data_IF_003969064798
#
_entry.id   IF_003969064798
#
_cell.length_a   1.000
_cell.length_b   1.000
_cell.length_c   1.000
_cell.angle_alpha   90.00
_cell.angle_beta   90.00
_cell.angle_gamma   90.00
#
_symmetry.space_group_name_H-M   'P 1'
#
loop_
_entity.id
_entity.type
_entity.pdbx_description
1 polymer ?
#
# COMPACT_ATOMS: atom_id res chain seq x y z
N UNK A 1 1.06 24.40 15.58
CA UNK A 1 1.68 24.24 13.89
C UNK A 1 0.40 24.15 13.79
N UNK A 2 -0.40 24.32 12.45
CA UNK A 2 -2.04 24.23 11.59
C UNK A 2 -1.51 22.94 10.26
N UNK A 3 -2.43 21.95 10.17
CA UNK A 3 -2.58 21.27 9.33
C UNK A 3 -1.59 21.87 7.87
N UNK A 4 -2.42 22.72 7.75
CA UNK A 4 -2.09 23.82 6.50
C UNK A 4 -0.82 24.63 6.48
N UNK A 5 0.11 24.28 8.03
CA UNK A 5 1.19 25.15 7.82
C UNK A 5 2.33 23.88 7.58
N UNK A 6 1.84 22.10 7.74
CA UNK A 6 2.36 21.57 7.88
C UNK A 6 2.24 20.79 6.40
N UNK A 7 1.67 21.32 5.28
CA UNK A 7 1.59 21.07 3.79
C UNK A 7 2.38 22.02 3.35
N UNK A 8 2.29 22.76 3.86
CA UNK A 8 2.70 23.94 3.11
C UNK A 8 4.94 24.35 3.56
N UNK A 9 5.16 23.46 4.60
CA UNK A 9 6.78 22.79 4.81
C UNK A 9 7.25 21.76 3.66
N UNK A 10 5.68 20.77 3.96
CA UNK A 10 6.19 19.54 3.08
C UNK A 10 6.05 19.99 1.53
N UNK A 11 5.21 20.46 0.82
CA UNK A 11 5.37 21.04 -0.36
C UNK A 11 6.61 21.88 -0.65
N UNK A 12 7.04 23.07 0.32
CA UNK A 12 8.43 24.01 0.19
C UNK A 12 9.85 22.89 0.57
N UNK A 13 9.60 21.56 0.72
CA UNK A 13 10.62 20.72 1.10
C UNK A 13 10.94 19.58 -0.60
N UNK A 14 10.23 19.98 -1.03
CA UNK A 14 9.87 18.67 -2.37
C UNK A 14 9.92 17.32 -2.13
N UNK A 15 9.33 17.10 -0.76
CA UNK A 15 8.93 15.66 -0.03
C UNK A 15 7.38 15.71 -1.18
N UNK A 16 7.96 14.68 -2.53
CA UNK A 16 6.36 14.27 -3.07
C UNK A 16 5.67 13.08 -2.02
N UNK A 17 4.96 13.48 -1.56
CA UNK A 17 4.17 11.85 -0.94
C UNK A 17 3.92 11.26 -2.37
N UNK A 18 4.28 9.93 -2.17
CA UNK A 18 3.12 8.82 -3.10
C UNK A 18 2.06 8.68 -2.91
N UNK A 19 1.12 9.09 -2.86
CA UNK A 19 -0.26 9.00 -3.78
C UNK A 19 -0.05 7.55 -4.64
N UNK A 20 -0.77 6.83 -3.37
CA UNK A 20 -0.87 5.03 -4.64
C UNK A 20 -2.09 4.57 -3.81
N UNK A 21 -2.76 3.94 -4.71
CA UNK A 21 -3.68 3.29 -4.55
C UNK A 21 -3.81 1.81 -4.49
N UNK A 22 -3.84 0.80 -3.78
CA UNK A 22 -3.43 -0.07 -3.72
C UNK A 22 -4.75 -1.03 -3.27
N UNK A 23 -4.83 -1.59 -4.40
CA UNK A 23 -6.16 -2.92 -4.53
C UNK A 23 -5.91 -4.58 -4.43
N UNK A 24 -6.35 -5.11 -3.51
CA UNK A 24 -6.07 -6.78 -3.07
C UNK A 24 -7.31 -7.08 -3.74
N UNK A 25 -6.72 -8.61 -4.27
CA UNK A 25 -7.88 -9.36 -4.96
C UNK A 25 -7.30 -10.63 -3.56
N UNK A 26 -9.49 -11.61 -3.87
CA UNK A 26 -9.08 -12.66 -3.06
C UNK A 26 -8.40 -13.70 -3.05
N UNK A 27 -7.87 -13.97 -4.57
CA UNK A 27 -7.03 -15.01 -4.74
C UNK A 27 -5.48 -14.25 -5.11
N UNK A 28 -5.58 -13.17 -3.84
CA UNK A 28 -3.81 -12.58 -3.83
C UNK A 28 -3.23 -12.21 -4.96
N UNK A 29 -3.91 -11.67 -5.57
CA UNK A 29 -3.52 -10.43 -6.82
C UNK A 29 -3.54 -9.24 -6.25
N UNK A 30 -2.79 -8.21 -6.77
CA UNK A 30 -2.46 -6.52 -5.97
C UNK A 30 -2.34 -5.89 -7.99
N UNK A 31 -3.25 -5.29 -7.43
CA UNK A 31 -3.05 -3.72 -8.47
C UNK A 31 -2.69 -2.81 -7.80
N UNK A 32 -1.48 -1.72 -8.09
CA UNK A 32 -1.06 -0.69 -7.59
C UNK A 32 -0.91 0.37 -8.72
N UNK A 33 -1.71 1.97 -8.08
CA UNK A 33 -1.74 3.05 -8.99
C UNK A 33 -1.43 4.10 -8.39
N UNK A 34 -0.52 4.77 -8.97
CA UNK A 34 -0.16 5.81 -8.91
C UNK A 34 -1.24 7.24 -9.10
N UNK A 35 -1.94 7.63 -8.13
CA UNK A 35 -3.26 8.41 -8.32
C UNK A 35 -2.68 9.95 -9.28
N UNK A 36 -1.60 10.07 -9.26
CA UNK A 36 -1.01 11.51 -10.13
C UNK A 36 -1.03 11.15 -11.59
N UNK A 37 -0.24 10.05 -11.51
CA UNK A 37 -0.15 9.90 -12.92
C UNK A 37 -1.05 9.23 -13.56
N UNK A 38 -1.48 8.35 -13.17
CA UNK A 38 -2.93 7.98 -13.23
C UNK A 38 -2.21 6.29 -14.06
N UNK A 39 -0.78 5.71 -13.55
CA UNK A 39 0.05 4.98 -14.31
C UNK A 39 -0.09 3.92 -13.49
N UNK A 40 -0.08 2.32 -13.19
CA UNK A 40 0.36 1.14 -12.70
C UNK A 40 1.76 1.13 -12.23
N UNK A 41 1.80 1.14 -11.17
CA UNK A 41 2.92 0.87 -10.56
C UNK A 41 3.17 -0.76 -10.23
N UNK A 42 4.62 -1.20 -10.26
CA UNK A 42 5.26 -2.35 -10.10
C UNK A 42 5.85 -2.69 -8.34
N UNK A 43 5.28 -3.74 -7.99
CA UNK A 43 5.61 -4.20 -6.79
C UNK A 43 7.10 -3.63 -6.54
N UNK A 44 7.86 -3.65 -7.40
CA UNK A 44 9.43 -3.81 -7.31
C UNK A 44 10.00 -2.07 -7.28
N UNK A 45 9.15 -1.44 -7.90
CA UNK A 45 9.25 0.04 -7.34
C UNK A 45 9.01 0.66 -5.99
N UNK A 46 8.00 0.38 -5.63
CA UNK A 46 7.52 0.06 -3.89
C UNK A 46 8.72 0.62 -2.73
N UNK A 47 8.94 1.61 -2.51
CA UNK A 47 9.82 1.82 -1.30
C UNK A 47 9.36 2.65 -0.15
N UNK A 48 10.28 2.87 0.78
CA UNK A 48 10.16 3.39 2.08
C UNK A 48 8.26 2.45 3.00
N UNK A 49 7.55 3.46 3.16
CA UNK A 49 5.95 3.26 3.99
C UNK A 49 5.24 2.62 2.85
N UNK A 50 5.40 2.77 1.62
CA UNK A 50 4.67 1.91 0.78
C UNK A 50 4.47 0.92 0.48
N UNK A 51 5.98 0.59 0.73
CA UNK A 51 6.57 -1.03 0.58
C UNK A 51 6.14 -1.30 1.96
N UNK A 52 6.59 -0.87 3.25
CA UNK A 52 5.86 -1.56 4.36
C UNK A 52 4.51 -1.36 4.71
N UNK A 53 3.48 -0.64 3.93
CA UNK A 53 2.48 -1.03 4.08
C UNK A 53 1.66 -2.33 3.28
N UNK A 54 2.66 -2.68 1.92
CA UNK A 54 1.69 -3.98 0.87
C UNK A 54 2.76 -4.88 2.18
N UNK A 55 3.88 -5.24 2.55
CA UNK A 55 4.03 -6.06 3.52
C UNK A 55 3.14 -6.62 4.21
N UNK A 56 2.82 -5.84 5.25
CA UNK A 56 1.36 -5.86 6.26
C UNK A 56 0.50 -6.48 5.85
N UNK A 57 -0.32 -5.83 5.02
CA UNK A 57 -1.88 -6.27 4.38
C UNK A 57 -0.96 -7.57 3.41
N UNK A 58 -0.29 -8.15 2.92
CA UNK A 58 0.33 -9.51 2.44
C UNK A 58 0.26 -10.30 3.58
N UNK A 59 0.82 -10.24 4.59
CA UNK A 59 1.35 -10.87 5.83
C UNK A 59 -0.01 -11.39 6.54
N UNK A 60 -0.77 -10.41 6.56
CA UNK A 60 -2.29 -10.44 7.14
C UNK A 60 -3.00 -11.35 6.20
N UNK A 61 -3.32 -11.42 4.66
CA UNK A 61 -4.07 -11.53 4.08
C UNK A 61 -3.90 -13.66 4.20
N UNK A 62 -2.04 -13.89 3.75
CA UNK A 62 -1.48 -15.12 4.12
C UNK A 62 -2.01 -15.90 5.78
N UNK A 63 -2.11 -14.49 6.42
CA UNK A 63 -2.80 -15.47 7.82
C UNK A 63 -4.07 -16.21 7.61
N UNK A 64 -4.73 -15.02 7.68
CA UNK A 64 -6.36 -15.59 6.87
C UNK A 64 -6.68 -16.51 6.00
N UNK A 65 -5.69 -16.48 5.14
CA UNK A 65 -6.13 -17.67 4.31
C UNK A 65 -5.69 -19.04 5.01
N UNK A 66 -4.41 -18.86 5.65
CA UNK A 66 -4.20 -20.19 6.45
C UNK A 66 -5.29 -20.84 7.69
N UNK A 67 -5.64 -19.96 8.53
CA UNK A 67 -6.35 -20.04 8.99
C UNK A 67 -7.84 -21.11 8.66
N UNK A 68 -8.42 -20.37 7.45
CA UNK A 68 -9.32 -20.36 6.66
C UNK A 68 -9.46 -22.02 6.34
N UNK A 69 -8.10 -22.77 5.71
CA UNK A 69 -7.70 -23.79 5.40
C UNK A 69 -7.92 -24.93 6.82
N UNK A 70 -6.99 -24.30 7.71
CA UNK A 70 -6.96 -25.24 9.22
C UNK A 70 -8.79 -25.76 8.95
N UNK A 71 -9.71 -24.59 9.14
CA UNK A 71 -10.52 -24.71 9.52
C UNK A 71 -11.43 -25.79 8.63
N UNK A 72 -11.49 -25.55 7.13
CA UNK A 72 -11.90 -26.01 6.24
C UNK A 72 -11.46 -27.85 6.26
N UNK A 73 -10.35 -27.78 6.57
CA UNK A 73 -9.50 -29.21 6.69
C UNK A 73 -9.74 -30.19 8.57
N UNK A 74 -10.20 -29.52 9.22
CA UNK A 74 -10.61 -29.99 10.89
C UNK A 74 -12.63 -30.55 11.05
#
# INVERSE_FOLDING_TARGET
>A
MTEHQIEKILDQAGTLWDDLTFKFYDNGTLEIFDNNTEQRVSLNELRGAAYDFYVKERIRWIRSNLQMKILQSA
#
